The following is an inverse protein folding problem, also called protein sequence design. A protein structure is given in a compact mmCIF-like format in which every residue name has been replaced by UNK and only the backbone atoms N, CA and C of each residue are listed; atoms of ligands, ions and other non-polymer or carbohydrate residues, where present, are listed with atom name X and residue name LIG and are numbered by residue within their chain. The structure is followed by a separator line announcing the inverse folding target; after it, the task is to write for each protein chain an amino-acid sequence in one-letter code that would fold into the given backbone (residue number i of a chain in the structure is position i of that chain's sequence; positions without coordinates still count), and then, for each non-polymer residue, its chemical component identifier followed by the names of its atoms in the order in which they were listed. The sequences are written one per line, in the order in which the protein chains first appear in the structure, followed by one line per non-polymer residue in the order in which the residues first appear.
data_IF_145540894012
#
_entry.id   IF_145540894012
#
_cell.length_a   1.000
_cell.length_b   1.000
_cell.length_c   1.000
_cell.angle_alpha   90.00
_cell.angle_beta   90.00
_cell.angle_gamma   90.00
#
_symmetry.space_group_name_H-M   'P 1'
#
loop_
_entity.id
_entity.type
_entity.pdbx_description
1 polymer ?
#
# COMPACT_ATOMS: atom_id res chain seq x y z
N UNK A 1 4.25 19.61 18.76
CA UNK A 1 5.43 18.56 19.03
C UNK A 1 4.95 17.40 19.15
N UNK A 2 4.91 16.16 18.06
CA UNK A 2 4.39 14.75 18.59
C UNK A 2 4.34 14.27 19.48
N UNK A 3 5.89 14.32 20.49
CA UNK A 3 5.92 14.06 21.60
C UNK A 3 4.72 14.18 22.79
N UNK A 4 4.54 15.08 22.63
CA UNK A 4 3.18 15.96 23.86
C UNK A 4 2.32 15.74 23.50
N UNK A 5 1.64 15.39 22.25
CA UNK A 5 0.55 14.20 21.93
C UNK A 5 0.78 13.02 22.38
N UNK A 6 1.66 12.56 22.10
CA UNK A 6 2.06 11.19 22.53
C UNK A 6 1.73 10.64 24.38
N UNK A 7 2.10 11.87 24.57
CA UNK A 7 2.08 12.00 26.27
C UNK A 7 0.95 12.38 27.02
N UNK A 8 -0.01 13.32 26.33
CA UNK A 8 -1.42 13.33 26.44
C UNK A 8 -2.79 12.36 26.03
N UNK A 9 -2.04 11.58 25.18
CA UNK A 9 -3.06 10.44 24.77
C UNK A 9 -3.94 9.86 26.00
N UNK A 10 -2.70 9.10 26.46
CA UNK A 10 -3.67 7.86 27.79
C UNK A 10 -4.20 8.53 28.56
N UNK A 11 -4.12 10.02 28.98
CA UNK A 11 -5.36 10.50 29.49
C UNK A 11 -6.43 11.19 28.74
N UNK A 12 -6.51 11.19 27.52
CA UNK A 12 -7.23 11.78 26.87
C UNK A 12 -8.10 10.57 26.45
N UNK A 13 -7.74 9.61 26.41
CA UNK A 13 -8.07 8.29 26.02
C UNK A 13 -9.34 7.40 27.46
N UNK A 14 -8.40 8.04 28.89
CA UNK A 14 -9.20 7.72 30.25
C UNK A 14 -10.15 8.58 30.53
N UNK A 15 -9.94 9.60 30.09
CA UNK A 15 -11.08 10.92 30.11
C UNK A 15 -12.35 10.28 29.33
N UNK A 16 -11.86 9.89 28.15
CA UNK A 16 -12.96 9.55 27.33
C UNK A 16 -13.58 8.12 27.64
N UNK A 17 -13.15 7.35 28.20
CA UNK A 17 -13.55 6.07 28.62
C UNK A 17 -13.80 5.51 29.94
N UNK A 18 -13.71 6.78 31.00
CA UNK A 18 -14.08 6.62 32.55
C UNK A 18 -13.69 5.44 32.92
N UNK A 19 -12.41 5.12 32.61
CA UNK A 19 -11.14 3.98 32.75
C UNK A 19 -10.15 4.00 32.94
N UNK A 20 -8.82 3.79 33.32
CA UNK A 20 -7.48 3.58 33.02
C UNK A 20 -7.55 2.87 32.21
N UNK A 21 -6.48 3.44 31.35
CA UNK A 21 -6.37 2.47 29.76
C UNK A 21 -4.21 2.27 30.04
N UNK A 22 -4.12 0.96 29.44
CA UNK A 22 -2.73 0.90 29.37
C UNK A 22 -2.74 1.33 28.04
N UNK A 23 -1.70 2.61 27.50
CA UNK A 23 -1.71 2.11 25.83
C UNK A 23 -0.11 1.48 25.83
N UNK A 24 -0.39 0.69 25.13
CA UNK A 24 1.42 -0.40 24.66
C UNK A 24 1.54 0.22 23.68
N UNK A 25 2.98 1.36 23.36
CA UNK A 25 3.41 1.25 22.19
C UNK A 25 4.64 0.57 22.29
N UNK A 26 4.48 0.04 20.50
CA UNK A 26 4.78 -0.76 19.93
C UNK A 26 6.32 -0.12 19.11
N UNK A 27 7.42 -0.06 19.43
CA UNK A 27 8.28 0.64 19.26
C UNK A 27 8.79 0.40 18.08
N UNK A 28 8.47 -0.43 17.29
CA UNK A 28 8.69 -1.34 16.21
C UNK A 28 7.03 -1.29 15.37
N UNK A 29 7.08 -0.08 14.61
CA UNK A 29 5.75 -0.01 13.42
C UNK A 29 6.40 -0.09 12.22
N UNK A 30 6.19 -1.03 11.40
CA UNK A 30 4.91 -2.02 11.46
C UNK A 30 5.23 -3.35 12.39
N UNK A 31 4.54 -4.15 13.01
CA UNK A 31 4.59 -4.87 14.30
C UNK A 31 5.82 -6.07 12.79
N UNK A 32 6.99 -6.19 13.10
CA UNK A 32 7.41 -7.45 12.67
C UNK A 32 6.99 -8.05 11.20
N UNK A 33 6.33 -7.21 10.38
CA UNK A 33 6.28 -7.85 9.03
C UNK A 33 7.52 -8.34 8.10
N UNK A 34 8.31 -8.51 8.83
CA UNK A 34 9.86 -8.75 9.06
C UNK A 34 9.71 -10.71 8.96
N UNK A 35 9.19 -10.98 9.55
CA UNK A 35 8.81 -12.52 10.60
C UNK A 35 7.97 -13.05 9.02
N UNK A 36 7.13 -12.03 8.46
CA UNK A 36 6.15 -12.77 7.34
C UNK A 36 7.09 -12.92 5.96
N UNK A 37 8.45 -11.97 5.96
CA UNK A 37 9.20 -11.97 4.70
C UNK A 37 9.93 -13.70 4.77
N UNK A 38 10.13 -14.08 6.15
CA UNK A 38 11.26 -14.96 5.84
C UNK A 38 10.73 -16.19 5.42
N UNK A 39 9.54 -16.82 4.74
CA UNK A 39 9.23 -17.68 3.46
C UNK A 39 8.47 -17.05 2.65
N UNK A 40 8.91 -16.28 1.92
CA UNK A 40 8.09 -15.77 0.95
C UNK A 40 8.60 -16.67 -0.52
N UNK A 41 7.69 -17.80 -0.51
CA UNK A 41 7.63 -18.80 -1.77
C UNK A 41 8.56 -17.85 -2.42
N UNK A 42 9.76 -18.58 -2.91
CA UNK A 42 10.39 -18.44 -4.52
C UNK A 42 9.53 -17.43 -4.97
N UNK A 43 9.77 -15.95 -5.71
CA UNK A 43 8.61 -15.39 -6.37
C UNK A 43 8.04 -16.39 -7.95
N UNK A 44 7.12 -16.52 -7.90
CA UNK A 44 6.87 -17.40 -9.39
C UNK A 44 7.30 -16.64 -10.19
N UNK A 45 8.44 -17.44 -10.99
CA UNK A 45 8.85 -15.91 -12.58
C UNK A 45 7.28 -15.72 -13.80
N UNK A 46 5.78 -16.67 -13.35
CA UNK A 46 5.12 -16.29 -14.23
C UNK A 46 4.16 -15.21 -13.47
N UNK A 47 3.96 -15.47 -12.42
CA UNK A 47 2.63 -14.59 -11.91
C UNK A 47 3.11 -13.09 -11.80
N UNK A 48 1.98 -12.40 -12.36
CA UNK A 48 1.80 -10.90 -12.40
C UNK A 48 2.38 -10.35 -10.82
N UNK A 49 2.87 -9.45 -10.61
CA UNK A 49 3.55 -8.59 -9.70
C UNK A 49 2.49 -6.93 -9.55
N UNK A 50 2.03 -7.00 -8.16
CA UNK A 50 1.02 -5.94 -8.54
C UNK A 50 1.83 -5.14 -6.71
N UNK A 51 2.50 -4.01 -6.99
CA UNK A 51 2.97 -3.15 -5.74
C UNK A 51 1.93 -2.52 -5.08
N UNK A 52 2.05 -2.58 -3.57
CA UNK A 52 0.60 -1.71 -3.12
C UNK A 52 2.03 -0.55 -2.18
N UNK A 53 1.16 0.70 -2.65
CA UNK A 53 1.68 1.69 -1.75
C UNK A 53 0.72 2.66 -1.31
N UNK A 54 1.05 3.77 -0.62
CA UNK A 54 0.21 5.04 -0.24
C UNK A 54 -0.05 4.99 1.34
N UNK A 55 -1.52 5.04 2.06
CA UNK A 55 -1.46 5.63 3.27
C UNK A 55 -0.63 3.88 4.12
N UNK A 56 -0.23 4.46 5.08
CA UNK A 56 0.87 3.12 5.62
C UNK A 56 -0.64 2.32 5.94
N UNK A 57 -0.96 2.91 7.08
CA UNK A 57 -2.45 1.95 8.15
C UNK A 57 -2.99 1.24 6.82
N UNK A 58 -3.51 1.78 5.58
CA UNK A 58 -4.36 0.84 4.61
C UNK A 58 -3.38 -0.33 3.81
N UNK A 59 -1.80 0.40 3.34
CA UNK A 59 -0.65 -0.61 3.19
C UNK A 59 -0.64 -2.07 3.93
N UNK A 60 -0.76 -1.88 5.42
CA UNK A 60 -0.15 -3.24 6.36
C UNK A 60 -1.51 -3.54 7.46
N UNK A 61 -2.34 -2.68 7.19
CA UNK A 61 -3.85 -3.72 7.72
C UNK A 61 -4.75 -4.20 6.79
N UNK A 62 -4.94 -5.60 7.13
CA UNK A 62 -5.46 -6.48 6.61
C UNK A 62 -6.80 -6.17 6.71
N UNK A 63 -7.54 -5.52 7.75
CA UNK A 63 -8.86 -5.33 7.89
C UNK A 63 -9.50 -4.07 7.36
N UNK A 64 -8.65 -3.02 7.36
CA UNK A 64 -8.36 -1.63 6.69
C UNK A 64 -8.47 -1.93 5.08
N UNK A 65 -7.96 -2.57 4.60
CA UNK A 65 -7.98 -3.01 3.32
C UNK A 65 -8.68 -3.95 2.80
N UNK A 66 -9.56 -4.46 3.35
CA UNK A 66 -10.56 -5.28 3.09
C UNK A 66 -9.53 -6.97 2.77
N UNK A 67 -8.29 -7.21 2.92
CA UNK A 67 -7.85 -8.17 2.77
C UNK A 67 -6.93 -7.99 1.68
N UNK A 68 -6.49 -6.90 1.12
CA UNK A 68 -6.59 -6.84 -0.51
C UNK A 68 -5.20 -7.61 -0.74
N UNK A 69 -4.08 -8.19 -0.14
CA UNK A 69 -3.16 -8.79 -0.54
C UNK A 69 -3.72 -10.29 -0.90
N UNK A 70 -4.24 -10.88 -0.04
CA UNK A 70 -5.07 -12.01 -0.21
C UNK A 70 -6.28 -11.90 -1.62
N UNK A 71 -6.48 -10.69 -1.77
CA UNK A 71 -7.58 -10.65 -2.92
C UNK A 71 -7.07 -10.58 -4.23
N UNK A 72 -5.63 -10.34 -4.51
CA UNK A 72 -4.36 -10.09 -5.40
C UNK A 72 -4.47 -11.63 -5.65
N UNK A 73 -3.94 -12.74 -4.41
CA UNK A 73 -3.62 -13.75 -4.98
C UNK A 73 -4.43 -14.49 -5.62
N UNK A 74 -6.03 -14.76 -5.28
CA UNK A 74 -7.10 -15.53 -5.42
C UNK A 74 -7.30 -14.57 -7.22
N UNK A 75 -6.73 -13.77 -7.21
CA UNK A 75 -6.62 -13.19 -8.65
C UNK A 75 -5.49 -13.55 -9.64
N UNK A 76 -4.73 -14.74 -9.13
CA UNK A 76 -3.53 -15.00 -9.55
C UNK A 76 -2.07 -14.42 -9.76
N UNK A 77 -2.64 -13.05 -8.63
CA UNK A 77 -1.45 -12.44 -8.55
C UNK A 77 -0.60 -12.50 -7.68
N UNK A 78 0.81 -11.33 -7.67
CA UNK A 78 1.77 -11.76 -6.43
C UNK A 78 1.51 -10.15 -5.88
N UNK A 79 0.88 -9.86 -4.81
CA UNK A 79 1.07 -9.00 -4.06
C UNK A 79 2.11 -8.20 -3.25
N UNK A 80 2.61 -7.48 -3.40
CA UNK A 80 4.28 -6.62 -3.02
C UNK A 80 4.01 -5.49 -1.92
N UNK A 81 4.33 -5.84 -1.01
CA UNK A 81 4.37 -4.77 -0.16
C UNK A 81 5.41 -3.88 0.13
N UNK A 82 4.94 -2.32 -0.03
CA UNK A 82 5.98 -1.65 0.13
C UNK A 82 7.19 -1.30 1.00
N UNK A 83 8.29 -1.34 1.02
CA UNK A 83 8.83 -1.21 2.43
C UNK A 83 8.96 0.03 3.54
N UNK A 84 7.81 -0.78 4.67
CA UNK A 84 7.89 0.31 5.97
C UNK A 84 8.82 1.60 5.84
N UNK A 85 9.90 1.03 5.48
CA UNK A 85 11.24 2.44 6.06
C UNK A 85 10.98 3.48 5.03
N UNK A 86 10.33 3.36 3.72
CA UNK A 86 9.79 3.94 2.60
C UNK A 86 8.36 5.01 2.81
N UNK A 87 7.88 4.38 3.63
CA UNK A 87 6.43 5.43 4.07
C UNK A 87 6.52 5.94 5.22
N UNK A 88 7.79 6.38 5.82
CA UNK A 88 7.53 6.94 6.65
C UNK A 88 8.49 8.25 6.97
N UNK A 89 9.19 8.34 6.22
CA UNK A 89 9.86 9.68 6.03
C UNK A 89 9.99 10.56 5.76
N UNK A 90 9.18 10.90 4.40
CA UNK A 90 8.73 12.30 3.18
C UNK A 90 7.68 12.11 2.37
N UNK A 91 7.48 13.44 1.80
CA UNK A 91 6.63 14.20 0.82
C UNK A 91 7.10 12.85 -0.71
N UNK A 92 8.24 12.49 -0.81
CA UNK A 92 9.17 11.89 -1.61
C UNK A 92 9.38 10.16 -1.82
N UNK A 93 8.50 10.02 -1.03
CA UNK A 93 9.05 8.88 -0.01
C UNK A 93 8.02 7.19 -1.22
N UNK A 94 6.82 7.82 -1.89
CA UNK A 94 6.50 7.44 -2.40
C UNK A 94 7.16 7.17 -4.03
N UNK A 95 8.15 7.50 -4.48
CA UNK A 95 8.80 7.97 -5.22
C UNK A 95 10.05 6.81 -5.75
N UNK A 96 10.42 6.93 -4.22
CA UNK A 96 11.80 6.02 -3.61
C UNK A 96 11.13 4.15 -4.24
N UNK A 97 9.84 4.35 -3.33
CA UNK A 97 9.46 3.37 -3.36
C UNK A 97 8.65 2.26 -4.74
N UNK A 98 8.37 3.42 -5.90
CA UNK A 98 8.26 2.84 -7.30
C UNK A 98 9.51 2.65 -7.92
N UNK A 99 10.33 3.52 -7.30
CA UNK A 99 11.99 3.10 -7.59
C UNK A 99 12.34 1.24 -7.43
N UNK A 100 12.35 1.49 -5.95
CA UNK A 100 12.01 0.03 -5.49
C UNK A 100 11.38 -0.90 -6.62
N UNK A 101 10.14 -0.97 -7.10
CA UNK A 101 8.90 -1.51 -7.09
C UNK A 101 9.82 -1.84 -8.90
N UNK A 102 9.97 -1.03 -9.45
CA UNK A 102 10.42 -0.89 -10.89
C UNK A 102 11.75 -2.08 -10.38
N UNK A 103 12.56 -1.69 -9.39
CA UNK A 103 14.10 -2.43 -9.84
C UNK A 103 13.19 -4.29 -9.54
N UNK A 104 12.31 -4.22 -8.61
CA UNK A 104 11.83 -5.63 -7.99
C UNK A 104 10.67 -6.29 -9.36
N UNK A 105 10.77 -5.64 -10.30
CA UNK A 105 9.72 -6.65 -12.20
C UNK A 105 8.23 -6.31 -11.25
N UNK A 106 8.07 -4.92 -10.87
CA UNK A 106 6.47 -5.10 -10.40
C UNK A 106 5.75 -4.61 -11.91
N UNK A 107 5.39 -5.14 -12.11
CA UNK A 107 4.01 -5.31 -13.64
C UNK A 107 2.86 -4.01 -13.53
N UNK A 108 2.42 -3.51 -12.36
CA UNK A 108 1.41 -2.77 -11.90
C UNK A 108 1.23 -2.37 -10.29
N UNK A 109 1.12 -1.27 -10.03
CA UNK A 109 0.98 -0.38 -8.84
C UNK A 109 -0.72 -0.15 -8.52
N UNK A 110 -1.05 -0.41 -6.68
CA UNK A 110 -2.40 -0.11 -6.79
C UNK A 110 -1.84 0.68 -5.61
N UNK A 111 -2.27 2.02 -5.50
CA UNK A 111 -1.96 2.98 -4.95
C UNK A 111 -3.12 3.41 -4.10
N UNK A 112 -3.31 3.28 -2.57
CA UNK A 112 -4.65 3.45 -1.56
C UNK A 112 -4.56 4.63 -0.75
N UNK A 113 -5.47 5.10 -0.89
CA UNK A 113 -5.95 6.32 -0.28
C UNK A 113 -6.96 6.37 0.29
N UNK A 114 -7.19 7.20 1.41
CA UNK A 114 -8.47 7.62 2.07
C UNK A 114 -8.81 9.45 1.46
N UNK A 115 -9.89 9.40 1.30
CA UNK A 115 -10.27 10.89 0.90
C UNK A 115 -10.32 11.77 2.23
N UNK A 116 -10.23 11.74 2.86
CA UNK A 116 -10.14 12.27 4.57
C UNK A 116 -8.66 12.52 4.54
N UNK A 117 -7.48 11.99 3.79
CA UNK A 117 -6.54 12.13 4.04
C UNK A 117 -6.33 13.24 2.69
N UNK A 118 -6.45 14.68 2.63
CA UNK A 118 -6.26 15.60 1.70
C UNK A 118 -4.27 15.57 1.08
N UNK A 119 -3.65 15.54 2.27
CA UNK A 119 -2.17 15.21 1.83
C UNK A 119 -2.22 13.96 0.80
N UNK A 120 -2.23 12.98 1.25
CA UNK A 120 -2.44 11.35 0.71
C UNK A 120 -3.44 11.69 -1.11
N UNK A 121 -4.19 12.24 -1.10
CA UNK A 121 -4.99 12.84 -2.41
C UNK A 121 -4.17 13.60 -3.01
N UNK A 122 -3.47 14.72 -2.61
CA UNK A 122 -2.51 15.43 -3.57
C UNK A 122 -1.40 14.52 -3.75
N UNK A 123 -1.18 14.21 -2.65
CA UNK A 123 0.45 13.38 -3.30
C UNK A 123 0.08 11.94 -4.56
N UNK A 124 -1.21 11.59 -4.20
CA UNK A 124 -1.65 10.40 -5.42
C UNK A 124 -1.45 11.38 -6.64
N UNK A 125 -2.44 12.08 -6.61
CA UNK A 125 -2.33 13.07 -7.92
C UNK A 125 -0.84 13.17 -8.56
N UNK A 126 0.20 13.47 -7.61
CA UNK A 126 1.92 13.72 -8.02
C UNK A 126 2.36 12.49 -8.41
N UNK A 127 2.53 11.83 -7.44
CA UNK A 127 2.63 10.39 -7.89
C UNK A 127 2.45 9.53 -9.24
N UNK A 128 0.97 9.94 -9.41
CA UNK A 128 0.40 9.10 -10.87
C UNK A 128 1.21 9.81 -11.97
N UNK A 129 0.78 11.11 -12.04
CA UNK A 129 1.64 11.61 -13.07
C UNK A 129 2.94 11.76 -13.01
N UNK A 130 4.27 11.67 -11.77
CA UNK A 130 5.53 11.13 -12.03
C UNK A 130 5.70 9.62 -12.44
N UNK A 131 4.63 9.10 -12.52
CA UNK A 131 4.94 7.54 -12.38
C UNK A 131 4.60 7.48 -14.00
N UNK A 132 3.62 7.63 -14.72
CA UNK A 132 3.21 8.08 -16.13
C UNK A 132 4.54 8.35 -16.79
N UNK A 133 5.09 9.10 -16.37
CA UNK A 133 6.29 9.91 -17.11
C UNK A 133 7.22 8.87 -17.03
N UNK A 134 7.65 7.98 -16.09
CA UNK A 134 8.93 7.50 -15.18
C UNK A 134 9.18 6.37 -15.52
N UNK A 135 8.41 5.78 -15.71
CA UNK A 135 7.72 4.15 -15.03
C UNK A 135 6.49 4.17 -16.22
N UNK A 136 6.49 4.21 -17.66
CA UNK A 136 5.49 3.85 -18.98
C UNK A 136 5.14 2.60 -18.80
N UNK A 137 5.56 1.69 -18.27
CA UNK A 137 5.58 -0.52 -18.19
C UNK A 137 5.06 -0.52 -16.69
N UNK A 138 4.88 0.82 -15.53
CA UNK A 138 4.58 -0.04 -14.35
C UNK A 138 3.44 0.85 -14.55
N UNK A 139 2.07 0.97 -14.77
CA UNK A 139 0.91 2.07 -14.67
C UNK A 139 0.68 1.70 -12.75
N UNK A 140 -0.28 3.01 -12.70
CA UNK A 140 -0.35 3.06 -10.95
C UNK A 140 -2.16 3.54 -10.95
N UNK A 141 -3.43 3.05 -10.60
CA UNK A 141 -4.36 2.28 -10.11
C UNK A 141 -4.40 3.10 -9.14
N UNK A 142 -5.63 4.04 -8.52
CA UNK A 142 -5.57 4.96 -7.37
C UNK A 142 -6.89 4.43 -6.75
N UNK A 143 -7.22 3.48 -5.37
CA UNK A 143 -8.36 3.00 -5.21
C UNK A 143 -8.06 3.53 -3.46
N UNK A 144 -10.14 4.31 -3.49
CA UNK A 144 -10.29 5.15 -2.90
C UNK A 144 -11.27 3.96 -1.27
N UNK A 145 -10.15 3.96 0.19
CA UNK A 145 -10.64 3.05 1.44
C UNK A 145 -11.74 3.96 2.32
N UNK A 146 -12.37 4.65 1.19
CA UNK A 146 -13.20 5.05 2.52
C UNK A 146 -14.28 4.88 3.17
N UNK A 147 -15.15 4.80 3.92
CA UNK A 147 -16.34 4.65 4.84
C UNK A 147 -17.46 4.57 3.40
N UNK A 148 -17.65 5.67 3.30
CA UNK A 148 -18.68 6.10 1.97
C UNK A 148 -18.19 4.83 0.47
N UNK A 149 -16.85 4.94 0.52
CA UNK A 149 -16.95 4.29 -1.14
C UNK A 149 -17.28 2.95 -1.43
N UNK A 150 -18.02 2.69 -2.37
CA UNK A 150 -18.70 1.32 -2.96
C UNK A 150 -17.15 0.06 -2.59
N UNK A 151 -17.59 -0.70 -1.94
CA UNK A 151 -16.70 -2.28 -1.61
C UNK A 151 -16.78 -2.81 -3.35
N UNK A 152 -17.78 -2.52 -4.06
CA UNK A 152 -17.77 -3.12 -5.43
C UNK A 152 -17.08 -2.24 -6.19
N UNK A 153 -17.08 -0.86 -6.36
CA UNK A 153 -15.89 -0.19 -7.05
C UNK A 153 -14.69 -0.79 -6.66
N UNK A 154 -14.09 -0.38 -5.60
CA UNK A 154 -12.94 -1.06 -4.97
C UNK A 154 -12.95 -2.29 -5.89
N UNK A 155 -13.40 -3.38 -5.82
CA UNK A 155 -12.87 -4.72 -6.68
C UNK A 155 -12.93 -4.55 -7.75
N UNK A 156 -13.72 -4.06 -8.37
CA UNK A 156 -13.83 -3.68 -9.58
C UNK A 156 -12.22 -3.00 -10.18
N UNK A 157 -11.85 -2.06 -9.57
CA UNK A 157 -10.81 -1.31 -9.85
C UNK A 157 -9.42 -2.06 -9.49
N UNK A 158 -9.78 -2.72 -8.91
CA UNK A 158 -8.45 -4.00 -8.53
C UNK A 158 -8.20 -4.99 -9.37
N UNK A 159 -9.75 -5.86 -9.94
CA UNK A 159 -9.80 -6.48 -11.12
C UNK A 159 -9.30 -5.76 -12.23
N UNK A 160 -9.43 -4.28 -12.65
CA UNK A 160 -8.65 -4.15 -13.77
C UNK A 160 -7.19 -3.76 -14.11
N UNK A 161 -6.99 -3.26 -12.28
CA UNK A 161 -5.22 -3.50 -12.19
C UNK A 161 -4.31 -4.55 -12.06
N UNK A 162 -5.05 -5.55 -11.63
CA UNK A 162 -4.54 -7.08 -12.12
C UNK A 162 -4.90 -7.76 -13.63
N UNK A 163 -5.78 -7.36 -14.46
CA UNK A 163 -5.58 -7.76 -16.00
C UNK A 163 -4.62 -6.22 -16.19
N UNK A 164 -4.17 -5.60 -16.45
CA UNK A 164 -3.39 -5.02 -16.88
C UNK A 164 -2.01 -5.45 -16.67
N UNK A 165 -1.86 -5.93 -15.03
CA UNK A 165 -0.10 -6.51 -14.52
C UNK A 165 -0.35 -7.37 -15.50
N UNK A 166 -1.19 -8.90 -16.15
CA UNK A 166 -0.96 -9.62 -16.39
C UNK A 166 -0.98 -8.97 -18.29
N UNK A 167 -1.56 -8.13 -18.44
CA UNK A 167 -0.98 -7.64 -20.46
C UNK A 167 0.65 -7.18 -20.10
N UNK A 168 1.04 -6.30 -19.24
CA UNK A 168 2.37 -5.66 -19.39
C UNK A 168 3.13 -7.10 -18.69
N UNK A 169 2.81 -8.06 -18.11
CA UNK A 169 3.59 -9.01 -18.05
C UNK A 169 3.63 -10.17 -19.17
N UNK A 170 2.74 -10.03 -20.02
CA UNK A 170 2.96 -10.57 -21.16
C UNK A 170 3.35 -10.44 -22.34
N UNK A 171 3.45 -8.45 -22.93
CA UNK A 171 4.04 -7.98 -23.31
C UNK A 171 5.73 -7.88 -23.22
N UNK A 172 6.38 -8.05 -21.74
CA UNK A 172 7.13 -8.11 -21.39
C UNK A 172 8.07 -9.51 -22.12
N UNK A 173 7.20 -10.12 -21.87
CA UNK A 173 8.22 -11.52 -22.59
C UNK A 173 8.09 -12.28 -23.98
N UNK A 174 7.01 -11.08 -24.41
CA UNK A 174 6.80 -11.49 -26.05
C UNK A 174 7.93 -10.39 -26.87
N UNK A 175 8.81 -9.09 -25.95
CA UNK A 175 9.76 -8.18 -25.91
C UNK A 175 10.90 -8.57 -25.81
N UNK A 176 11.41 -9.38 -25.21
CA UNK A 176 12.73 -10.48 -24.49
C UNK A 176 12.87 -11.29 -25.31
#
# INVERSE_FOLDING_TARGET
CERCLLDALPRLVERGCGRAVDIVWQDAWPPALGAASAERPAASADRPRIGIVGNALLCFDAYLNDGLAAFLERLGCEAVLPDPANLLVDDVCYLRQLDAFQAAGVDHVVYLQSFGCLKGHVQARGALHAAARRYPGMPVTVVDYDPEASALNRENRIRLAAAAARQARAARREGA
#
